data_IF_404841782973
#
_entry.id   IF_404841782973
#
_cell.length_a   1.000
_cell.length_b   1.000
_cell.length_c   1.000
_cell.angle_alpha   90.00
_cell.angle_beta   90.00
_cell.angle_gamma   90.00
#
_symmetry.space_group_name_H-M   'P 1'
#
loop_
_entity.id
_entity.type
_entity.pdbx_description
1 polymer ?
#
# COMPACT_ATOMS: atom_id res chain seq x y z
N UNK A 1 -34.97 -13.74 14.78
CA UNK A 1 -33.51 -13.91 14.21
C UNK A 1 -33.07 -13.03 12.95
N UNK A 2 -33.43 -11.91 13.86
CA UNK A 2 -33.18 -10.63 11.98
C UNK A 2 -31.62 -10.92 11.78
N UNK A 3 -31.84 -10.72 10.53
CA UNK A 3 -30.31 -10.79 9.23
C UNK A 3 -29.68 -9.40 9.58
N UNK A 4 -28.55 -9.15 10.07
CA UNK A 4 -28.17 -7.99 10.29
C UNK A 4 -27.42 -8.06 8.97
N UNK A 5 -28.64 -6.79 7.99
CA UNK A 5 -27.74 -6.68 6.62
C UNK A 5 -26.16 -5.63 6.29
N UNK A 6 -25.51 -6.85 5.70
CA UNK A 6 -24.35 -5.99 5.75
C UNK A 6 -24.60 -4.64 4.98
N UNK A 7 -23.47 -3.45 5.67
CA UNK A 7 -23.88 -2.20 4.91
C UNK A 7 -23.87 -2.14 3.67
N UNK A 8 -24.29 -1.96 2.86
CA UNK A 8 -23.99 -1.99 1.22
C UNK A 8 -23.08 -0.53 1.09
N UNK A 9 -21.97 -1.39 -0.08
CA UNK A 9 -21.16 -0.41 -0.35
C UNK A 9 -21.94 0.96 -1.14
N UNK A 10 -22.53 1.37 -1.12
CA UNK A 10 -23.02 2.39 -1.25
C UNK A 10 -23.98 3.31 -0.12
N UNK A 11 -23.05 3.37 0.98
CA UNK A 11 -23.76 3.92 1.99
C UNK A 11 -23.08 5.64 1.89
N UNK A 12 -24.10 6.45 2.07
CA UNK A 12 -23.46 7.84 1.80
C UNK A 12 -22.57 8.39 2.89
N UNK A 13 -22.85 7.76 4.09
CA UNK A 13 -21.93 7.96 5.65
C UNK A 13 -20.77 7.39 4.85
N UNK A 14 -20.41 6.36 4.73
CA UNK A 14 -18.76 5.53 3.94
C UNK A 14 -18.61 6.68 2.79
N UNK A 15 -18.65 7.05 2.02
CA UNK A 15 -18.79 7.65 0.98
C UNK A 15 -18.32 9.67 1.71
N UNK A 16 -18.63 10.21 2.58
CA UNK A 16 -18.84 11.17 2.94
C UNK A 16 -17.51 11.19 3.56
N UNK A 17 -17.10 10.11 4.69
CA UNK A 17 -16.28 9.65 5.87
C UNK A 17 -14.58 9.40 4.72
N UNK A 18 -14.95 9.02 4.01
CA UNK A 18 -13.68 8.65 3.00
C UNK A 18 -13.19 10.49 2.13
N UNK A 19 -14.26 10.48 1.75
CA UNK A 19 -14.08 12.25 1.14
C UNK A 19 -13.57 13.48 2.47
N UNK A 20 -14.18 13.21 3.68
CA UNK A 20 -13.55 14.03 4.60
C UNK A 20 -12.22 13.45 4.92
N UNK A 21 -12.00 12.36 5.03
CA UNK A 21 -10.13 11.90 4.88
C UNK A 21 -9.28 12.57 3.84
N UNK A 22 -9.72 12.49 2.87
CA UNK A 22 -9.06 12.91 1.78
C UNK A 22 -8.82 14.88 1.85
N UNK A 23 -9.57 15.00 2.22
CA UNK A 23 -9.81 16.65 2.61
C UNK A 23 -9.11 17.22 3.54
N UNK A 24 -8.61 15.99 4.80
CA UNK A 24 -8.07 16.29 5.83
C UNK A 24 -6.67 15.58 5.78
N UNK A 25 -6.04 15.31 4.55
CA UNK A 25 -5.24 14.62 3.94
C UNK A 25 -4.56 16.17 3.26
N UNK A 26 -5.39 16.80 2.48
CA UNK A 26 -4.98 17.89 1.58
C UNK A 26 -4.52 19.27 2.08
N UNK A 27 -5.45 18.90 3.68
CA UNK A 27 -4.95 20.20 4.58
C UNK A 27 -3.89 20.14 5.32
N UNK A 28 -3.25 18.42 5.25
CA UNK A 28 -2.11 18.15 5.99
C UNK A 28 -1.28 18.41 5.28
N UNK A 29 -1.19 18.54 3.92
CA UNK A 29 0.05 19.17 2.98
C UNK A 29 -0.26 20.45 2.84
N UNK A 30 -0.77 20.86 2.74
CA UNK A 30 -1.05 22.24 3.00
C UNK A 30 -0.12 23.28 4.24
N UNK A 31 -0.67 22.37 5.15
CA UNK A 31 0.13 22.96 6.49
C UNK A 31 1.84 22.78 6.52
N UNK A 32 1.29 21.71 6.06
CA UNK A 32 3.44 21.22 5.38
C UNK A 32 4.20 21.84 4.75
N UNK A 33 3.08 22.49 3.91
CA UNK A 33 3.65 23.28 2.56
C UNK A 33 4.25 24.99 3.20
N UNK A 34 2.90 25.05 3.92
CA UNK A 34 3.39 26.86 4.59
C UNK A 34 4.54 26.47 5.90
N UNK A 35 4.66 25.00 6.41
CA UNK A 35 5.57 24.59 6.98
C UNK A 35 5.23 25.02 8.69
N UNK A 36 3.69 25.10 8.78
CA UNK A 36 2.66 24.68 10.18
C UNK A 36 3.44 23.68 10.81
N UNK A 37 3.40 22.67 10.17
CA UNK A 37 3.83 21.43 10.77
C UNK A 37 5.28 21.01 10.19
N UNK A 38 6.06 19.79 10.41
CA UNK A 38 6.95 19.67 9.94
C UNK A 38 6.56 17.82 9.57
N UNK A 39 7.43 17.06 8.53
CA UNK A 39 7.27 15.69 7.83
C UNK A 39 6.78 14.97 9.48
N UNK A 40 7.66 14.52 10.37
CA UNK A 40 7.09 14.23 11.52
C UNK A 40 5.74 14.57 12.27
N UNK A 41 5.55 15.27 12.44
CA UNK A 41 4.10 15.84 12.38
C UNK A 41 3.11 15.53 11.36
N UNK A 42 3.40 15.76 10.09
CA UNK A 42 2.54 15.39 8.93
C UNK A 42 2.42 13.55 9.23
N UNK A 43 3.44 12.83 9.13
CA UNK A 43 3.17 11.44 9.58
C UNK A 43 2.26 10.94 10.82
N UNK A 44 2.73 11.79 11.88
CA UNK A 44 2.07 11.44 13.13
C UNK A 44 0.21 11.76 13.09
N UNK A 45 0.31 12.88 12.42
CA UNK A 45 -1.40 13.47 11.78
C UNK A 45 -2.14 12.52 11.33
N UNK A 46 -1.44 12.02 10.13
CA UNK A 46 -1.96 10.57 9.00
C UNK A 46 -1.98 9.45 10.02
N UNK A 47 -1.09 8.96 10.48
CA UNK A 47 -1.36 7.75 11.08
C UNK A 47 -2.36 8.03 12.60
N UNK A 48 -2.51 9.32 13.21
CA UNK A 48 -3.72 9.14 14.05
C UNK A 48 -5.49 9.11 13.53
N UNK A 49 -5.37 9.51 12.52
CA UNK A 49 -6.74 9.37 11.30
C UNK A 49 -6.91 7.37 10.79
N UNK A 50 -5.64 7.36 10.73
CA UNK A 50 -5.45 5.98 9.72
C UNK A 50 -5.58 4.59 10.60
N UNK A 51 -4.40 4.83 11.39
CA UNK A 51 -4.61 3.77 12.81
C UNK A 51 -5.62 3.04 13.07
N UNK A 52 -6.38 3.96 13.84
CA UNK A 52 -7.85 3.86 14.87
C UNK A 52 -8.46 2.96 13.58
N UNK A 53 -8.74 3.64 12.59
CA UNK A 53 -9.90 2.98 11.43
C UNK A 53 -9.68 1.69 10.62
N UNK A 54 -7.98 1.04 10.67
CA UNK A 54 -7.61 0.13 10.67
C UNK A 54 -7.95 -0.79 11.93
N UNK A 55 -7.69 -0.61 12.53
CA UNK A 55 -7.91 -1.34 13.94
C UNK A 55 -8.90 -1.48 14.70
N UNK A 56 -10.23 -0.69 13.99
CA UNK A 56 -11.74 -0.74 14.46
C UNK A 56 -12.28 -1.72 13.18
N UNK A 57 -11.27 -2.38 11.97
CA UNK A 57 -11.64 -3.40 11.19
C UNK A 57 -12.42 -4.41 11.74
N UNK A 58 -13.01 -5.34 11.22
CA UNK A 58 -13.81 -6.44 11.57
C UNK A 58 -13.18 -7.72 10.81
N UNK A 59 -12.75 -7.42 9.64
CA UNK A 59 -12.30 -8.35 9.11
C UNK A 59 -10.50 -7.93 8.75
N UNK A 60 -9.62 -8.72 7.82
CA UNK A 60 -8.54 -8.39 7.54
C UNK A 60 -8.53 -7.29 7.23
N UNK A 61 -9.54 -7.70 5.48
CA UNK A 61 -9.08 -6.66 4.59
C UNK A 61 -9.91 -5.02 4.87
N UNK A 62 -10.95 -5.34 6.25
CA UNK A 62 -11.14 -3.61 6.60
C UNK A 62 -9.74 -3.14 7.74
N UNK A 63 -9.16 -4.03 8.04
CA UNK A 63 -8.18 -3.59 9.15
C UNK A 63 -6.93 -3.75 7.99
N UNK A 64 -6.53 -3.81 6.56
CA UNK A 64 -5.65 -3.38 5.53
C UNK A 64 -6.04 -2.21 4.84
N UNK A 65 -7.00 -1.17 5.08
CA UNK A 65 -7.80 -0.34 4.40
C UNK A 65 -8.53 -0.51 3.29
N UNK A 66 -8.89 -1.93 3.28
CA UNK A 66 -9.72 -2.23 2.02
C UNK A 66 -11.29 -2.46 2.41
N UNK A 67 -12.30 -2.24 1.76
CA UNK A 67 -13.64 -2.13 2.16
C UNK A 67 -13.50 -3.42 1.10
N UNK A 68 -14.67 -4.43 0.68
CA UNK A 68 -15.28 -4.95 0.42
C UNK A 68 -14.70 -6.79 0.84
N UNK A 69 -14.78 -7.67 -0.03
CA UNK A 69 -14.65 -9.48 0.39
C UNK A 69 -13.28 -9.79 -0.01
N UNK A 70 -13.19 -11.16 -0.34
CA UNK A 70 -11.66 -12.00 -0.38
C UNK A 70 -11.40 -11.52 -2.06
N UNK A 71 -12.47 -11.94 -2.76
CA UNK A 71 -12.68 -11.76 -4.31
C UNK A 71 -12.31 -10.10 -5.05
N UNK A 72 -12.89 -9.11 -3.95
CA UNK A 72 -11.98 -7.89 -4.38
C UNK A 72 -11.11 -7.66 -3.85
N UNK A 73 -10.11 -8.37 -3.05
CA UNK A 73 -9.15 -8.42 -1.99
C UNK A 73 -8.19 -8.86 -2.84
N UNK A 74 -8.13 -10.15 -3.55
CA UNK A 74 -7.70 -10.38 -4.40
C UNK A 74 -7.79 -9.51 -6.48
N UNK A 75 -8.78 -9.29 -6.52
CA UNK A 75 -8.82 -8.61 -7.82
C UNK A 75 -8.12 -7.24 -7.19
N UNK A 76 -7.99 -6.77 -6.39
CA UNK A 76 -7.19 -5.31 -6.19
C UNK A 76 -5.82 -5.46 -5.78
N UNK A 77 -4.87 -6.53 -5.49
CA UNK A 77 -3.80 -6.81 -4.79
C UNK A 77 -3.23 -7.55 -5.64
N UNK A 78 -3.79 -8.84 -6.18
CA UNK A 78 -2.48 -9.60 -6.88
C UNK A 78 -2.35 -8.79 -7.95
N UNK A 79 -2.73 -8.37 -8.41
CA UNK A 79 -1.50 -6.94 -9.39
C UNK A 79 -0.52 -7.07 -9.21
N UNK A 80 -0.08 -6.75 -8.04
CA UNK A 80 1.41 -6.84 -7.76
C UNK A 80 2.36 -8.14 -8.33
N UNK A 81 1.76 -9.60 -8.11
CA UNK A 81 2.77 -10.31 -8.95
C UNK A 81 3.06 -10.81 -10.33
N UNK A 82 2.02 -9.65 -11.10
CA UNK A 82 2.77 -9.24 -12.53
C UNK A 82 3.73 -8.84 -13.17
N UNK A 83 4.06 -7.84 -11.65
CA UNK A 83 5.95 -7.68 -11.72
C UNK A 83 6.58 -8.54 -11.44
N UNK A 84 6.39 -10.03 -10.56
CA UNK A 84 6.98 -10.83 -10.48
C UNK A 84 7.83 -11.85 -11.56
N UNK A 85 8.79 -12.09 -12.12
CA UNK A 85 9.42 -12.56 -12.79
C UNK A 85 9.85 -13.68 -12.39
N UNK A 86 10.43 -14.53 -11.13
CA UNK A 86 11.49 -15.50 -10.09
C UNK A 86 11.18 -15.30 -9.17
N UNK A 87 11.51 -16.23 -8.15
CA UNK A 87 11.32 -16.62 -6.75
C UNK A 87 12.02 -15.47 -6.11
N UNK A 88 12.15 -15.03 -5.19
CA UNK A 88 12.53 -14.01 -4.33
C UNK A 88 12.07 -13.44 -3.27
N UNK A 89 12.63 -12.51 -2.82
CA UNK A 89 12.34 -11.82 -1.38
C UNK A 89 11.40 -10.41 -1.59
N UNK A 90 10.09 -10.60 -1.05
CA UNK A 90 9.10 -9.17 -1.02
C UNK A 90 8.96 -8.59 0.28
N UNK A 91 9.14 -7.00 0.13
CA UNK A 91 8.87 -6.52 1.25
C UNK A 91 7.56 -5.71 0.99
N UNK A 92 6.65 -5.80 1.88
CA UNK A 92 5.40 -4.79 1.63
C UNK A 92 5.61 -3.43 2.45
N UNK A 93 5.63 -2.14 2.09
CA UNK A 93 5.94 -0.85 2.83
C UNK A 93 4.90 -0.52 3.18
N UNK A 94 3.70 -0.42 4.14
CA UNK A 94 3.04 -0.03 4.75
C UNK A 94 2.16 -1.37 5.11
N UNK A 95 2.69 -2.46 5.42
CA UNK A 95 2.41 -3.93 5.16
C UNK A 95 0.58 -3.89 6.79
N UNK A 96 0.29 -2.65 7.33
CA UNK A 96 -0.74 -3.02 7.77
C UNK A 96 -0.63 -4.33 8.61
N UNK A 97 -2.20 -4.68 8.71
CA UNK A 97 -1.66 -5.93 9.59
C UNK A 97 -1.44 -7.42 8.88
N UNK A 98 -0.27 -7.12 7.48
CA UNK A 98 0.16 -8.22 6.95
C UNK A 98 -0.53 -8.81 6.33
N UNK A 99 -1.95 -8.87 5.84
CA UNK A 99 -3.00 -9.82 4.64
C UNK A 99 -1.86 -9.95 3.74
N UNK A 100 -1.10 -8.52 2.73
CA UNK A 100 -0.89 -8.45 1.84
C UNK A 100 0.43 -9.89 1.08
N UNK A 101 1.46 -8.97 2.39
CA UNK A 101 2.24 -10.56 2.81
C UNK A 101 1.82 -11.94 2.79
N UNK A 102 0.70 -12.34 3.56
CA UNK A 102 0.33 -13.74 3.62
C UNK A 102 -0.27 -14.25 1.98
N UNK A 103 -1.29 -12.84 1.51
CA UNK A 103 -1.91 -13.18 0.04
C UNK A 103 -0.69 -13.36 -0.70
N UNK A 104 0.55 -12.65 -0.93
CA UNK A 104 1.46 -12.89 -2.16
C UNK A 104 2.15 -14.27 -1.82
N UNK A 105 2.55 -15.00 -0.61
CA UNK A 105 3.11 -16.07 -0.60
C UNK A 105 2.16 -16.77 -1.10
N UNK A 106 0.73 -16.92 -0.81
CA UNK A 106 -0.38 -17.95 -1.17
C UNK A 106 -0.10 -18.18 -2.50
N UNK A 107 -0.20 -16.59 -3.10
CA UNK A 107 -0.59 -16.70 -4.69
C UNK A 107 0.47 -16.68 -5.12
N UNK A 108 1.80 -16.47 -4.86
CA UNK A 108 2.70 -16.68 -5.68
C UNK A 108 3.13 -18.40 -5.82
N UNK A 109 3.07 -19.18 -4.83
CA UNK A 109 3.02 -20.63 -4.67
C UNK A 109 2.19 -20.91 -5.94
N UNK A 110 1.18 -20.63 -5.59
CA UNK A 110 -0.05 -21.15 -6.99
C UNK A 110 0.42 -20.91 -8.13
N UNK A 111 1.25 -20.00 -8.30
CA UNK A 111 1.63 -19.28 -10.06
C UNK A 111 2.94 -20.18 -10.44
N UNK A 112 3.61 -20.67 -9.55
CA UNK A 112 4.86 -21.63 -9.48
C UNK A 112 6.00 -20.82 -8.59
N UNK A 113 5.95 -20.14 -8.39
CA UNK A 113 7.23 -18.39 -7.82
C UNK A 113 6.96 -19.31 -6.56
N UNK A 114 8.39 -18.68 -5.74
CA UNK A 114 8.07 -18.80 -4.24
C UNK A 114 8.41 -16.94 -4.01
N UNK A 115 7.72 -16.49 -3.20
CA UNK A 115 7.94 -15.35 -2.63
C UNK A 115 7.90 -15.11 -0.86
N UNK A 116 9.28 -15.18 -0.99
CA UNK A 116 9.88 -14.75 0.88
C UNK A 116 9.09 -13.44 1.55
N UNK A 117 7.86 -13.26 2.00
CA UNK A 117 7.73 -12.26 2.28
C UNK A 117 7.65 -11.13 3.68
N UNK A 118 8.53 -9.79 3.86
CA UNK A 118 8.99 -9.05 4.67
C UNK A 118 7.78 -8.25 4.55
N UNK A 119 7.74 -7.68 5.93
CA UNK A 119 7.17 -6.31 5.72
C UNK A 119 7.69 -5.18 6.93
N UNK A 120 7.22 -3.78 6.45
CA UNK A 120 6.80 -2.40 7.36
C UNK A 120 6.50 -1.99 7.80
N UNK A 121 5.74 -1.48 8.58
CA UNK A 121 4.75 -0.45 8.85
C UNK A 121 5.37 0.88 9.91
N UNK A 122 4.59 2.32 9.20
CA UNK A 122 4.80 2.85 10.29
C UNK A 122 3.97 3.25 11.63
N UNK A 123 3.14 2.25 12.18
CA UNK A 123 1.86 2.06 13.07
C UNK A 123 2.84 0.73 13.93
N UNK A 124 3.18 0.98 15.05
CA UNK A 124 3.70 -0.23 15.86
C UNK A 124 2.23 -1.34 16.04
N UNK A 125 1.11 -0.37 16.46
CA UNK A 125 0.16 -1.56 16.87
C UNK A 125 -0.15 -2.21 15.24
N UNK A 126 -0.32 -1.51 14.43
CA UNK A 126 -0.24 -2.57 12.83
C UNK A 126 0.60 -3.71 12.70
N UNK A 127 1.97 -3.43 13.33
CA UNK A 127 3.34 -4.30 12.86
C UNK A 127 2.78 -5.05 13.72
N UNK A 128 2.54 -5.06 14.84
CA UNK A 128 2.44 -6.12 16.22
C UNK A 128 0.88 -7.02 15.59
N UNK A 129 0.17 -6.60 15.09
CA UNK A 129 -1.53 -7.33 14.61
C UNK A 129 -0.72 -8.08 13.68
N UNK A 130 0.72 -7.77 12.26
CA UNK A 130 0.86 -8.44 11.60
C UNK A 130 1.83 -9.26 12.25
N UNK A 131 2.73 -9.05 13.19
CA UNK A 131 3.25 -10.10 13.97
C UNK A 131 2.50 -11.49 14.45
N UNK A 132 1.31 -10.88 14.93
CA UNK A 132 0.06 -11.81 15.00
C UNK A 132 -0.03 -12.51 14.23
N UNK A 133 -0.67 -11.88 13.19
CA UNK A 133 -1.42 -12.66 11.95
C UNK A 133 -0.30 -13.88 11.69
N UNK A 134 0.69 -13.09 11.19
CA UNK A 134 1.48 -13.78 10.11
C UNK A 134 3.30 -14.73 11.07
N UNK A 135 3.12 -15.19 12.14
CA UNK A 135 3.54 -15.58 13.12
C UNK A 135 5.13 -16.39 12.83
N UNK A 136 4.45 -16.96 11.76
CA UNK A 136 5.97 -17.74 11.00
C UNK A 136 6.97 -16.43 10.33
N UNK A 137 6.54 -15.73 10.49
CA UNK A 137 7.24 -14.16 9.45
C UNK A 137 7.12 -13.17 10.54
N UNK A 138 7.16 -13.09 11.61
CA UNK A 138 7.26 -12.30 13.05
C UNK A 138 8.48 -11.56 13.10
N UNK A 139 9.73 -12.06 12.68
CA UNK A 139 10.95 -11.75 13.15
C UNK A 139 11.36 -10.84 11.54
N UNK A 140 10.42 -11.12 10.69
CA UNK A 140 10.69 -10.23 9.08
C UNK A 140 9.91 -9.26 9.22
N UNK A 141 8.98 -8.38 10.01
CA UNK A 141 7.78 -7.33 10.15
C UNK A 141 8.60 -6.05 11.00
N UNK A 142 9.00 -5.03 10.45
CA UNK A 142 9.76 -4.55 11.19
C UNK A 142 8.77 -3.17 11.58
N UNK A 143 9.22 -2.10 12.71
CA UNK A 143 7.99 -0.59 12.83
C UNK A 143 9.40 0.34 12.56
N UNK A 144 8.61 0.87 11.43
CA UNK A 144 9.61 2.01 10.91
C UNK A 144 8.83 3.25 10.30
N UNK A 145 8.80 4.35 10.13
CA UNK A 145 8.92 4.99 8.98
C UNK A 145 9.79 4.68 7.68
N UNK A 146 9.33 3.95 6.59
CA UNK A 146 10.08 4.02 5.55
C UNK A 146 10.69 5.16 4.38
N UNK A 147 10.31 6.34 4.96
CA UNK A 147 11.08 7.76 4.44
C UNK A 147 12.30 7.75 4.80
N UNK A 148 12.56 7.23 6.02
CA UNK A 148 13.74 7.13 6.71
C UNK A 148 14.78 6.53 7.21
N UNK A 149 14.16 4.62 6.66
CA UNK A 149 14.50 3.70 7.20
C UNK A 149 15.32 3.17 6.13
N UNK A 150 16.19 2.39 6.82
CA UNK A 150 17.07 1.46 5.85
C UNK A 150 17.01 0.55 6.20
N UNK A 151 16.71 -0.12 5.20
CA UNK A 151 16.46 -2.19 5.69
C UNK A 151 17.48 -3.22 5.72
N UNK A 152 17.75 -3.89 6.53
CA UNK A 152 18.82 -4.41 6.94
C UNK A 152 19.43 -5.17 5.74
N UNK A 153 18.24 -5.90 5.10
CA UNK A 153 18.93 -6.47 3.65
C UNK A 153 17.79 -5.62 2.26
N UNK A 154 18.55 -6.16 0.89
CA UNK A 154 17.79 -5.63 -0.33
C UNK A 154 16.88 -6.89 -0.61
N UNK A 155 15.89 -6.32 -1.55
CA UNK A 155 14.65 -7.01 -1.83
C UNK A 155 14.93 -7.34 -3.62
N UNK A 156 14.17 -8.48 -3.89
CA UNK A 156 13.90 -8.35 -5.01
C UNK A 156 12.98 -7.66 -5.71
N UNK A 157 11.91 -7.77 -4.94
CA UNK A 157 10.54 -6.55 -5.16
C UNK A 157 10.34 -6.14 -3.89
N UNK A 158 9.80 -4.81 -4.18
CA UNK A 158 9.31 -4.06 -2.81
C UNK A 158 8.70 -3.25 -3.54
N UNK A 159 7.08 -3.15 -2.51
CA UNK A 159 5.65 -2.56 -3.42
C UNK A 159 5.62 -1.71 -2.33
N UNK A 160 5.19 -0.36 -3.11
CA UNK A 160 4.26 0.71 -1.85
C UNK A 160 2.97 0.91 -2.38
N UNK A 161 2.46 2.13 -1.32
CA UNK A 161 1.52 2.77 -2.30
C UNK A 161 1.99 4.53 -1.85
N UNK A 162 1.71 5.30 -2.37
CA UNK A 162 2.09 6.69 -2.03
C UNK A 162 1.19 7.74 -1.73
N UNK A 163 -0.12 7.21 -1.23
CA UNK A 163 -1.21 7.82 -0.28
C UNK A 163 -0.91 8.39 0.86
N UNK A 164 0.09 7.68 1.55
CA UNK A 164 0.15 8.18 2.71
C UNK A 164 1.38 8.73 2.80
N UNK A 165 2.12 9.33 1.59
CA UNK A 165 3.49 10.50 1.66
C UNK A 165 3.31 11.71 1.24
N UNK A 166 3.75 12.83 1.94
CA UNK A 166 3.53 14.13 1.15
C UNK A 166 3.52 14.34 0.06
N UNK A 167 3.33 14.85 -0.88
CA UNK A 167 3.03 14.92 -2.29
C UNK A 167 4.56 15.66 -2.84
N UNK A 168 4.73 16.32 -1.78
CA UNK A 168 6.00 16.97 -2.50
C UNK A 168 7.23 16.30 -2.11
N UNK A 169 6.96 14.98 -1.23
CA UNK A 169 8.06 13.86 -1.04
C UNK A 169 8.06 12.80 -1.97
N UNK A 170 7.46 12.39 -2.55
CA UNK A 170 6.99 11.61 -3.40
C UNK A 170 8.38 11.40 -4.38
N UNK A 171 8.70 11.77 -5.16
CA UNK A 171 9.80 11.66 -5.84
C UNK A 171 10.95 11.57 -4.65
N UNK A 172 11.50 11.54 -4.26
CA UNK A 172 12.64 11.72 -3.34
C UNK A 172 12.38 10.24 -2.56
N UNK A 173 10.69 9.97 -1.81
CA UNK A 173 10.72 8.68 -1.53
C UNK A 173 11.21 7.22 -2.68
N UNK A 174 10.58 7.72 -3.78
CA UNK A 174 10.70 6.75 -4.74
C UNK A 174 12.28 6.44 -4.90
N UNK A 175 12.55 7.51 -5.06
CA UNK A 175 14.48 7.31 -5.18
C UNK A 175 14.91 6.44 -3.93
N UNK A 176 14.42 6.58 -2.69
CA UNK A 176 14.52 6.05 -1.24
C UNK A 176 14.21 4.57 -1.46
N UNK A 177 13.40 4.26 -2.21
CA UNK A 177 12.95 3.17 -1.81
C UNK A 177 13.14 1.62 -2.91
N UNK A 178 14.10 2.88 -4.03
CA UNK A 178 15.00 2.10 -5.29
C UNK A 178 15.95 1.39 -4.50
N UNK A 179 16.60 2.39 -3.80
CA UNK A 179 17.58 1.99 -2.96
C UNK A 179 17.70 0.41 -2.32
N UNK A 180 16.20 -0.06 -1.86
CA UNK A 180 15.79 -1.25 -1.07
C UNK A 180 16.11 -2.22 -1.97
N UNK A 181 16.14 -2.32 -3.15
CA UNK A 181 15.94 -2.94 -4.09
C UNK A 181 17.39 -4.04 -4.82
N UNK A 182 17.37 -5.47 -4.67
CA UNK A 182 18.40 -5.63 -5.46
C UNK A 182 18.99 -5.37 -6.89
N UNK A 183 20.13 -5.68 -7.76
CA UNK A 183 19.97 -5.18 -9.02
C UNK A 183 19.23 -6.12 -9.55
N UNK A 184 18.15 -5.72 -10.41
CA UNK A 184 17.27 -5.82 -11.41
C UNK A 184 16.36 -6.28 -10.58
N UNK A 185 16.17 -5.46 -9.06
CA UNK A 185 14.81 -5.95 -8.34
C UNK A 185 13.50 -4.62 -9.23
N UNK A 186 12.58 -5.03 -8.37
CA UNK A 186 11.18 -4.03 -9.14
C UNK A 186 11.00 -2.96 -7.77
N UNK A 187 10.59 -1.71 -8.00
CA UNK A 187 9.95 -1.07 -6.97
C UNK A 187 8.22 -1.30 -7.79
N UNK A 188 7.55 -1.53 -6.82
CA UNK A 188 5.91 -1.90 -7.46
C UNK A 188 4.98 -0.66 -6.61
N UNK A 189 4.64 0.14 -7.31
CA UNK A 189 3.52 1.28 -7.28
C UNK A 189 2.48 0.55 -7.23
N UNK A 190 1.05 0.52 -6.57
CA UNK A 190 0.23 0.56 -6.51
C UNK A 190 -1.24 1.53 -6.51
N UNK A 191 -1.90 1.90 -7.44
CA UNK A 191 -2.86 2.83 -7.88
C UNK A 191 -4.56 2.41 -7.53
N UNK A 192 -5.15 2.62 -6.79
CA UNK A 192 -6.31 1.48 -6.24
C UNK A 192 -7.25 2.23 -6.76
N UNK A 193 -7.48 3.46 -6.88
CA UNK A 193 -8.56 4.86 -6.94
C UNK A 193 -8.50 5.45 -8.24
N UNK A 194 -7.63 5.28 -9.04
CA UNK A 194 -7.17 6.26 -9.95
C UNK A 194 -8.69 5.77 -11.28
N UNK A 195 -8.68 7.33 -11.80
CA UNK A 195 -9.96 7.06 -13.02
C UNK A 195 -8.80 6.02 -14.19
N UNK A 196 -10.29 5.50 -14.65
CA UNK A 196 -9.83 4.23 -15.78
C UNK A 196 -8.93 4.54 -16.98
N UNK A 197 -9.27 5.82 -17.26
CA UNK A 197 -8.51 6.56 -18.91
C UNK A 197 -7.06 7.37 -18.25
N UNK A 198 -6.65 7.16 -16.89
CA UNK A 198 -5.33 8.38 -16.76
C UNK A 198 -4.25 7.03 -15.83
N UNK A 199 -3.44 7.03 -16.18
CA UNK A 199 -2.23 6.49 -15.45
C UNK A 199 -1.52 7.94 -14.95
N UNK A 200 -1.68 8.84 -13.96
CA UNK A 200 -1.70 10.22 -13.12
C UNK A 200 -0.20 9.78 -12.59
N UNK A 201 -0.48 8.63 -11.31
CA UNK A 201 0.40 8.16 -10.68
C UNK A 201 2.13 7.76 -11.31
N UNK A 202 1.37 6.88 -12.70
CA UNK A 202 2.86 6.55 -13.18
C UNK A 202 3.46 7.13 -14.07
N UNK A 203 2.73 8.52 -14.91
CA UNK A 203 3.15 9.65 -15.74
C UNK A 203 3.91 10.63 -14.49
N UNK A 204 3.65 11.12 -13.32
CA UNK A 204 4.51 11.07 -12.04
C UNK A 204 5.58 10.85 -12.18
N UNK A 205 5.44 9.52 -11.86
CA UNK A 205 6.73 8.95 -11.67
C UNK A 205 7.92 8.51 -12.67
N UNK A 206 7.33 8.53 -14.14
CA UNK A 206 7.88 8.68 -15.05
C UNK A 206 8.86 10.08 -15.32
N UNK A 207 7.84 11.28 -14.98
CA UNK A 207 8.47 12.86 -14.96
C UNK A 207 9.75 13.03 -14.04
N UNK A 208 9.24 11.87 -12.86
CA UNK A 208 10.75 12.15 -11.94
C UNK A 208 11.98 11.29 -12.48
N UNK A 209 11.95 10.46 -13.59
CA UNK A 209 13.31 10.09 -14.26
C UNK A 209 13.40 8.43 -13.58
N UNK A 210 12.44 8.34 -13.63
CA UNK A 210 12.16 6.42 -13.20
C UNK A 210 11.41 5.94 -14.66
N UNK A 211 11.97 5.17 -15.46
CA UNK A 211 11.24 4.42 -16.92
C UNK A 211 9.96 3.46 -15.86
N UNK A 212 9.01 3.74 -16.64
CA UNK A 212 7.84 2.63 -16.11
C UNK A 212 8.41 1.23 -17.16
N UNK A 213 9.23 0.14 -16.43
CA UNK A 213 9.55 -1.16 -17.39
C UNK A 213 7.42 -2.15 -17.72
N UNK A 214 7.14 -1.80 -16.68
CA UNK A 214 5.33 -2.67 -16.80
C UNK A 214 4.51 -2.12 -15.91
N UNK A 215 3.32 -2.27 -16.92
CA UNK A 215 2.01 -1.81 -16.03
C UNK A 215 0.77 -3.09 -16.14
N UNK A 216 -0.01 -3.18 -15.08
CA UNK A 216 -1.12 -3.86 -15.27
C UNK A 216 -2.37 -2.95 -14.43
N UNK A 217 -3.52 -3.65 -15.13
CA UNK A 217 -4.92 -2.93 -14.14
C UNK A 217 -6.22 -4.00 -14.36
N UNK A 218 -7.19 -4.33 -13.01
CA UNK A 218 -7.98 -4.84 -13.17
C UNK A 218 -9.35 -3.77 -12.97
N UNK A 219 -10.31 -4.27 -12.99
CA UNK A 219 -11.72 -3.69 -13.13
C UNK A 219 -11.78 -3.50 -11.59
N UNK A 220 -12.43 -1.96 -11.41
CA UNK A 220 -12.68 -1.49 -10.08
C UNK A 220 -14.44 -1.47 -10.25
N UNK A 221 -15.17 -1.84 -9.15
CA UNK A 221 -16.73 -2.43 -8.92
C UNK A 221 -17.16 -0.72 -9.71
N UNK A 222 -16.45 0.74 -9.25
CA UNK A 222 -17.37 1.74 -9.62
C UNK A 222 -16.33 1.76 -11.14
N UNK A 223 -17.36 2.07 -12.01
CA UNK A 223 -16.76 1.93 -13.92
C UNK A 223 -16.13 2.67 -14.27
N UNK A 224 -15.83 3.99 -13.73
CA UNK A 224 -14.82 5.16 -13.59
C UNK A 224 -13.72 4.80 -12.98
N UNK A 225 -13.45 3.93 -12.39
CA UNK A 225 -12.08 3.49 -11.50
C UNK A 225 -11.62 2.51 -12.44
N UNK A 226 -10.22 2.05 -11.99
CA UNK A 226 -9.85 1.00 -11.84
C UNK A 226 -8.42 0.38 -10.89
N UNK A 227 -8.41 -0.58 -10.28
CA UNK A 227 -7.00 -1.24 -9.61
C UNK A 227 -5.96 -1.07 -10.94
N UNK A 228 -4.97 -0.44 -10.32
CA UNK A 228 -3.47 -0.76 -10.94
C UNK A 228 -2.21 -1.06 -10.38
N UNK A 229 -1.37 -0.98 -11.01
CA UNK A 229 -0.30 -1.17 -10.45
C UNK A 229 0.68 -1.11 -11.65
N UNK A 230 2.04 -0.60 -11.74
CA UNK A 230 3.13 -0.56 -12.19
C UNK A 230 4.59 -0.60 -11.66
N UNK A 231 5.83 -1.04 -12.29
CA UNK A 231 6.89 -0.75 -11.53
C UNK A 231 7.97 -0.58 -12.69
N UNK A 232 8.84 0.12 -11.58
CA UNK A 232 10.30 0.46 -12.49
C UNK A 232 11.01 -0.73 -11.65
N UNK A 233 12.19 -0.57 -12.61
CA UNK A 233 13.46 -1.31 -12.63
C UNK A 233 14.93 -0.93 -11.59
N UNK A 234 15.73 -1.31 -10.93
CA UNK A 234 17.17 -0.30 -10.35
C UNK A 234 18.01 -1.24 -10.80
#
# INVERSE_FOLDING_TARGET
MEAVSSPSNNDPALAAAKERAWRELADLDAALDRGEIDEDGWHAAVLSIVEPAYLAGDTPMAQSGKSGDAAAWEQGRRLVLDAVEREGTFLDVGCANGLLMESVAAWSTQDGHRLEPYGVDISARLADLARRRCPQWADRIWTANAAGWLPPRRFDVVRTGLDYVPDRRRAQYVDHLLTFLEPGGRLVVGAFNEETDRDTLAEAVESWGHPIVGRTSSPHRHPALSYKAFWVEA
#
